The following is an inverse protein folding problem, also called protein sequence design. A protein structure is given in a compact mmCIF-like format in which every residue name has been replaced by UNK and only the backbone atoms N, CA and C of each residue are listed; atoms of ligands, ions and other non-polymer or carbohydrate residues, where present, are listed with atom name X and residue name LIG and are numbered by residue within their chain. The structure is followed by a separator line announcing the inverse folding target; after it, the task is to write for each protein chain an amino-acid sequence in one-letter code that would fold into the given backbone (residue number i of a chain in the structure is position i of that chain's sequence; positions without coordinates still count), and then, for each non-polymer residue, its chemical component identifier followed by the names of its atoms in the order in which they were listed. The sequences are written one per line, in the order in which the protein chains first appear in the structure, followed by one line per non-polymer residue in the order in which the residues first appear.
data_IF_849897394657
#
_entry.id   IF_849897394657
#
_cell.length_a   1.000
_cell.length_b   1.000
_cell.length_c   1.000
_cell.angle_alpha   90.00
_cell.angle_beta   90.00
_cell.angle_gamma   90.00
#
_symmetry.space_group_name_H-M   'P 1'
#
loop_
_entity.id
_entity.type
_entity.pdbx_description
1 polymer ?
#
# COMPACT_ATOMS: atom_id res chain seq x y z
N UNK A 1 -48.47 32.21 -21.48
CA UNK A 1 -46.77 32.28 -21.88
C UNK A 1 -46.02 32.69 -21.30
N UNK A 2 -45.49 34.03 -20.68
CA UNK A 2 -44.65 34.39 -19.64
C UNK A 2 -44.78 33.43 -18.29
N UNK A 3 -45.95 33.17 -17.70
CA UNK A 3 -46.18 32.14 -16.63
C UNK A 3 -44.96 30.73 -16.92
N UNK A 4 -45.44 30.01 -17.95
CA UNK A 4 -45.34 28.68 -18.51
C UNK A 4 -44.00 29.37 -18.79
N UNK A 5 -42.93 29.41 -19.18
CA UNK A 5 -41.84 30.37 -18.96
C UNK A 5 -40.98 30.46 -17.85
N UNK A 6 -41.56 30.75 -17.07
CA UNK A 6 -41.12 31.11 -15.70
C UNK A 6 -41.15 30.23 -15.09
N UNK A 7 -41.80 29.12 -15.12
CA UNK A 7 -42.13 28.16 -14.41
C UNK A 7 -41.20 26.55 -15.09
N UNK A 8 -41.09 26.88 -15.99
CA UNK A 8 -39.78 25.67 -16.72
C UNK A 8 -38.77 26.56 -16.09
N UNK A 9 -38.37 28.10 -16.14
CA UNK A 9 -36.65 28.26 -15.83
C UNK A 9 -36.75 27.76 -14.35
N UNK A 10 -37.92 27.86 -13.37
CA UNK A 10 -37.97 27.67 -11.96
C UNK A 10 -38.11 25.89 -11.68
N UNK A 11 -38.20 25.06 -12.97
CA UNK A 11 -38.02 23.89 -12.98
C UNK A 11 -36.51 23.25 -13.11
N UNK A 12 -35.96 24.23 -14.20
CA UNK A 12 -34.66 23.99 -14.87
C UNK A 12 -33.62 24.31 -13.84
N UNK A 13 -33.75 25.29 -12.93
CA UNK A 13 -33.06 25.40 -12.00
C UNK A 13 -33.18 24.94 -10.69
N UNK A 14 -34.27 24.39 -10.05
CA UNK A 14 -34.19 23.73 -9.45
C UNK A 14 -33.32 22.15 -9.92
N UNK A 15 -33.77 21.56 -10.37
CA UNK A 15 -32.99 20.46 -11.22
C UNK A 15 -31.69 20.59 -11.06
N UNK A 16 -31.18 21.90 -11.46
CA UNK A 16 -29.61 21.82 -11.67
C UNK A 16 -29.22 21.75 -10.08
N UNK A 17 -30.01 22.63 -9.86
CA UNK A 17 -29.63 23.14 -8.11
C UNK A 17 -29.27 21.55 -7.41
N UNK A 18 -30.40 20.36 -7.73
CA UNK A 18 -30.06 19.00 -7.01
C UNK A 18 -29.39 18.36 -7.17
N UNK A 19 -29.22 18.52 -8.84
CA UNK A 19 -27.89 17.81 -9.45
C UNK A 19 -26.73 17.79 -9.06
N UNK A 20 -26.48 19.14 -8.50
CA UNK A 20 -25.11 20.11 -8.05
C UNK A 20 -24.88 19.69 -6.55
N UNK A 21 -26.01 19.62 -5.80
CA UNK A 21 -25.75 18.86 -4.24
C UNK A 21 -25.90 17.36 -3.78
N UNK A 22 -25.96 16.82 -5.06
CA UNK A 22 -25.84 15.02 -4.98
C UNK A 22 -24.49 15.15 -5.38
N UNK A 23 -23.89 16.00 -6.46
CA UNK A 23 -22.36 15.83 -6.53
C UNK A 23 -21.17 16.24 -5.36
N UNK A 24 -21.70 17.21 -4.67
CA UNK A 24 -21.08 18.46 -4.23
C UNK A 24 -20.48 17.09 -3.15
N UNK A 25 -21.49 16.11 -2.43
CA UNK A 25 -20.62 15.67 -1.04
C UNK A 25 -19.68 14.65 -1.83
N UNK A 26 -19.79 14.27 -2.44
CA UNK A 26 -19.05 13.00 -3.31
C UNK A 26 -17.65 14.12 -3.74
N UNK A 27 -17.64 15.20 -4.31
CA UNK A 27 -16.45 15.98 -4.71
C UNK A 27 -15.73 15.99 -3.35
N UNK A 28 -16.78 16.58 -2.19
CA UNK A 28 -16.37 17.31 -1.20
C UNK A 28 -15.38 16.46 -0.42
N UNK A 29 -15.96 15.16 -0.26
CA UNK A 29 -15.47 13.80 0.39
C UNK A 29 -13.78 13.31 -0.24
N UNK A 30 -14.22 13.29 -2.09
CA UNK A 30 -13.01 13.18 -2.30
C UNK A 30 -11.79 13.94 -2.20
N UNK A 31 -12.37 15.54 -2.55
CA UNK A 31 -11.36 16.52 -2.10
C UNK A 31 -10.81 16.44 -0.85
N UNK A 32 -11.32 15.90 0.28
CA UNK A 32 -11.38 15.92 1.55
C UNK A 32 -10.16 14.78 1.98
N UNK A 33 -10.74 13.42 1.24
CA UNK A 33 -9.74 12.58 1.29
C UNK A 33 -8.01 13.15 0.76
N UNK A 34 -8.26 14.05 -0.49
CA UNK A 34 -7.56 14.04 -1.36
C UNK A 34 -6.09 15.50 -0.48
N UNK A 35 -6.45 16.48 -0.19
CA UNK A 35 -6.61 17.09 0.89
C UNK A 35 -5.51 16.26 2.11
N UNK A 36 -6.19 15.80 2.71
CA UNK A 36 -5.51 14.99 3.80
C UNK A 36 -4.22 14.26 3.09
N UNK A 37 -4.24 13.24 2.27
CA UNK A 37 -3.11 12.88 1.89
C UNK A 37 -2.23 14.15 1.18
N UNK A 38 -2.64 15.04 0.43
CA UNK A 38 -1.54 16.42 0.38
C UNK A 38 -1.07 17.07 1.97
N UNK A 39 -1.89 16.72 2.80
CA UNK A 39 -1.18 17.67 4.11
C UNK A 39 0.43 16.93 4.84
N UNK A 40 0.64 17.74 5.46
CA UNK A 40 2.25 17.53 5.86
C UNK A 40 2.16 16.09 6.83
N UNK A 41 1.17 15.54 7.15
CA UNK A 41 0.80 14.33 7.34
C UNK A 41 0.36 13.42 6.74
N UNK A 42 -0.37 13.71 5.52
CA UNK A 42 -0.85 12.86 4.87
C UNK A 42 0.26 11.95 3.96
N UNK A 43 1.49 12.85 3.47
CA UNK A 43 2.70 12.27 2.71
C UNK A 43 3.27 11.17 3.70
N UNK A 44 3.19 11.24 4.49
CA UNK A 44 3.91 9.89 5.21
C UNK A 44 3.28 8.55 4.62
N UNK A 45 1.88 8.94 5.32
CA UNK A 45 1.17 7.71 4.95
C UNK A 45 1.03 7.40 3.87
N UNK A 46 0.92 8.30 2.16
CA UNK A 46 1.24 7.71 1.00
C UNK A 46 2.38 7.13 0.98
N UNK A 47 3.24 7.83 1.33
CA UNK A 47 4.50 6.83 1.31
C UNK A 47 4.78 5.63 1.91
N UNK A 48 3.91 5.30 3.34
CA UNK A 48 3.84 3.78 3.09
C UNK A 48 2.88 3.16 2.79
N UNK A 49 1.96 3.60 2.10
CA UNK A 49 1.09 2.76 1.45
C UNK A 49 1.95 2.80 0.01
N UNK A 50 2.94 3.15 -0.50
CA UNK A 50 3.48 3.20 -1.86
C UNK A 50 4.82 1.76 -1.17
N UNK A 51 5.25 1.83 0.17
CA UNK A 51 6.24 0.78 -0.02
C UNK A 51 5.27 -0.33 0.46
N UNK A 52 4.01 -0.79 1.47
CA UNK A 52 3.19 -1.98 1.24
C UNK A 52 2.55 -1.95 -0.19
N UNK A 53 2.50 -1.57 -1.15
CA UNK A 53 2.65 -2.08 -2.83
C UNK A 53 3.69 -2.40 -3.50
N UNK A 54 4.57 -1.89 -3.04
CA UNK A 54 6.19 -2.78 -3.73
C UNK A 54 6.21 -3.75 -2.98
N UNK A 55 5.74 -4.06 -1.53
CA UNK A 55 6.37 -5.25 -0.74
C UNK A 55 5.34 -5.90 -1.21
N UNK A 56 4.25 -5.86 -1.82
CA UNK A 56 3.33 -6.52 -2.64
C UNK A 56 3.69 -7.40 -3.90
N UNK A 57 4.15 -6.37 -4.41
CA UNK A 57 4.40 -6.57 -6.32
C UNK A 57 5.77 -7.80 -6.18
N UNK A 58 6.82 -7.29 -5.15
CA UNK A 58 8.17 -8.14 -5.04
C UNK A 58 7.40 -9.50 -4.26
N UNK A 59 6.53 -9.39 -3.54
CA UNK A 59 6.23 -10.90 -3.02
C UNK A 59 5.63 -11.95 -4.67
N UNK A 60 4.41 -10.98 -5.12
CA UNK A 60 4.62 -11.71 -6.10
C UNK A 60 5.77 -11.75 -7.28
N UNK A 61 6.73 -10.93 -7.56
CA UNK A 61 7.81 -11.89 -8.32
C UNK A 61 8.74 -13.21 -7.59
N UNK A 62 8.62 -12.87 -5.99
CA UNK A 62 9.13 -13.96 -5.05
C UNK A 62 8.55 -15.44 -5.88
N UNK A 63 7.21 -15.64 -5.69
CA UNK A 63 6.45 -16.23 -6.07
C UNK A 63 6.04 -17.02 -7.16
N UNK A 64 6.46 -16.12 -8.34
CA UNK A 64 6.69 -16.62 -9.87
C UNK A 64 7.99 -16.41 -9.83
N UNK A 65 9.22 -16.54 -9.23
CA UNK A 65 10.14 -17.62 -9.59
C UNK A 65 10.52 -18.34 -8.86
N UNK A 66 9.57 -18.41 -7.75
CA UNK A 66 9.29 -19.81 -7.36
C UNK A 66 8.54 -20.79 -7.90
N UNK A 67 7.11 -20.46 -9.22
CA UNK A 67 7.01 -21.05 -10.18
C UNK A 67 7.66 -21.16 -11.11
N UNK A 68 8.86 -20.57 -11.51
CA UNK A 68 9.34 -21.04 -13.03
C UNK A 68 10.92 -22.08 -12.32
N UNK A 69 10.97 -22.41 -11.27
CA UNK A 69 11.93 -23.21 -10.79
C UNK A 69 11.05 -24.67 -10.74
N UNK A 70 9.23 -24.41 -9.72
CA UNK A 70 8.85 -25.84 -9.59
C UNK A 70 8.53 -26.51 -10.73
N UNK A 71 8.34 -25.80 -12.05
CA UNK A 71 8.01 -26.09 -13.09
C UNK A 71 9.07 -26.53 -13.95
N UNK A 72 10.39 -26.91 -13.90
CA UNK A 72 11.74 -26.62 -14.26
C UNK A 72 12.24 -25.93 -15.55
N UNK A 73 11.38 -24.74 -15.71
CA UNK A 73 11.63 -23.51 -16.65
C UNK A 73 12.47 -23.03 -16.39
N UNK A 74 13.22 -22.70 -15.37
CA UNK A 74 14.64 -22.23 -14.92
C UNK A 74 15.38 -23.44 -13.99
N UNK A 75 16.41 -23.96 -14.49
CA UNK A 75 17.24 -24.79 -13.40
C UNK A 75 17.97 -24.34 -12.31
N UNK A 76 18.16 -23.13 -12.31
CA UNK A 76 19.37 -22.44 -11.63
C UNK A 76 18.63 -21.01 -10.53
N UNK A 77 18.20 -20.45 -11.49
CA UNK A 77 17.55 -19.13 -10.86
C UNK A 77 16.93 -18.42 -12.12
N UNK A 78 15.72 -17.54 -11.94
CA UNK A 78 14.99 -16.94 -13.23
C UNK A 78 15.34 -15.33 -12.89
N UNK A 79 15.64 -14.79 -13.87
CA UNK A 79 15.93 -13.25 -14.14
C UNK A 79 14.77 -12.96 -13.47
N UNK A 80 14.67 -11.21 -13.19
CA UNK A 80 13.29 -10.73 -12.65
C UNK A 80 12.52 -10.73 -13.68
N UNK A 81 13.23 -10.48 -15.09
CA UNK A 81 12.44 -10.00 -15.93
C UNK A 81 11.40 -11.18 -16.05
N UNK A 82 12.29 -12.55 -16.20
CA UNK A 82 11.43 -14.24 -16.53
C UNK A 82 10.18 -13.98 -15.73
N UNK A 83 10.66 -13.75 -14.24
CA UNK A 83 9.57 -13.76 -13.20
C UNK A 83 8.44 -12.70 -13.45
N UNK A 84 9.01 -11.26 -13.96
CA UNK A 84 7.51 -10.58 -14.62
C UNK A 84 6.43 -11.31 -15.25
N UNK A 85 7.29 -11.72 -16.29
CA UNK A 85 6.31 -11.90 -17.91
C UNK A 85 5.65 -13.57 -17.27
N UNK A 86 6.56 -14.26 -16.31
CA UNK A 86 5.53 -15.69 -15.88
C UNK A 86 4.47 -15.16 -14.97
N UNK A 87 4.59 -14.19 -14.40
CA UNK A 87 3.37 -14.13 -12.98
C UNK A 87 2.21 -14.35 -13.93
N UNK A 88 1.55 -13.96 -14.69
CA UNK A 88 0.08 -14.73 -15.19
C UNK A 88 0.02 -15.46 -15.32
N UNK A 89 1.09 -16.65 -15.69
CA UNK A 89 1.24 -17.99 -15.54
C UNK A 89 0.86 -18.71 -14.08
N UNK A 90 1.70 -17.92 -12.84
CA UNK A 90 1.94 -18.51 -12.07
C UNK A 90 0.38 -18.37 -11.14
N UNK A 91 -0.04 -17.15 -11.21
CA UNK A 91 -1.57 -16.29 -11.47
C UNK A 91 -2.35 -17.67 -11.36
N UNK A 92 -2.24 -18.20 -12.87
CA UNK A 92 -3.24 -19.35 -13.24
C UNK A 92 -3.11 -20.47 -12.52
N UNK A 93 -1.81 -21.23 -12.40
CA UNK A 93 -1.70 -22.35 -11.43
C UNK A 93 -1.55 -21.79 -10.13
N UNK A 94 -2.27 -20.90 -9.28
CA UNK A 94 -2.50 -20.69 -8.05
C UNK A 94 -1.31 -20.51 -7.14
N UNK A 95 -0.15 -20.31 -7.65
CA UNK A 95 1.08 -20.20 -6.86
C UNK A 95 0.66 -18.44 -6.29
N UNK A 96 -0.28 -17.81 -6.90
CA UNK A 96 -0.23 -16.49 -6.07
C UNK A 96 -1.82 -16.49 -6.21
N UNK A 97 -2.25 -17.00 -4.59
CA UNK A 97 -3.43 -17.14 -4.37
C UNK A 97 -4.08 -16.28 -3.16
N UNK A 98 -4.93 -15.24 -3.71
CA UNK A 98 -5.16 -14.21 -2.88
C UNK A 98 -5.93 -14.81 -1.28
N UNK A 99 -5.93 -15.96 -0.73
CA UNK A 99 -5.83 -15.86 0.52
C UNK A 99 -4.49 -15.83 1.18
N UNK A 100 -3.62 -16.34 0.51
CA UNK A 100 -2.56 -16.00 1.01
C UNK A 100 -1.99 -14.69 1.43
N UNK A 101 -2.03 -13.83 0.32
CA UNK A 101 -1.76 -12.61 0.22
C UNK A 101 -2.74 -12.25 1.42
N UNK A 102 -3.81 -12.13 1.67
CA UNK A 102 -5.18 -11.39 2.12
C UNK A 102 -4.55 -11.41 3.36
N UNK A 103 -4.19 -12.88 4.16
CA UNK A 103 -3.70 -13.73 5.79
C UNK A 103 -2.67 -12.41 6.06
N UNK A 104 -1.47 -12.98 4.93
CA UNK A 104 -0.42 -12.10 5.40
C UNK A 104 -0.13 -10.32 5.64
N UNK A 105 -1.37 -9.59 4.62
CA UNK A 105 -1.03 -8.60 4.23
C UNK A 105 -2.10 -8.00 5.46
N UNK A 106 -3.33 -8.47 5.72
CA UNK A 106 -4.37 -8.56 6.80
C UNK A 106 -3.28 -8.11 7.77
N UNK A 107 -2.86 -9.54 8.41
CA UNK A 107 -1.71 -9.28 9.68
C UNK A 107 -1.13 -7.91 9.92
N UNK A 108 -0.49 -7.25 8.66
CA UNK A 108 0.38 -6.11 8.92
C UNK A 108 -0.48 -5.10 8.62
N UNK A 109 -1.40 -5.04 8.15
CA UNK A 109 -2.56 -3.70 7.99
C UNK A 109 -3.10 -3.47 9.52
N UNK A 110 -3.18 -4.48 10.12
CA UNK A 110 -3.91 -4.81 10.85
C UNK A 110 -3.02 -3.81 12.37
N UNK A 111 -1.65 -4.70 12.58
CA UNK A 111 -0.32 -4.46 13.25
C UNK A 111 -0.46 -2.78 13.16
N UNK A 112 -0.57 -2.12 12.18
CA UNK A 112 -0.19 -1.12 11.98
C UNK A 112 -0.88 -0.15 12.22
N UNK A 113 -2.38 -0.22 11.77
CA UNK A 113 -3.52 0.58 12.20
C UNK A 113 -3.61 0.42 13.94
N UNK A 114 -3.27 -0.92 14.63
CA UNK A 114 -2.99 -0.88 16.00
C UNK A 114 -1.85 0.19 16.27
N UNK A 115 -0.26 -0.25 15.79
CA UNK A 115 0.70 0.14 16.02
C UNK A 115 0.41 2.26 15.96
N UNK A 116 -0.11 2.54 15.13
CA UNK A 116 -0.27 4.23 14.73
C UNK A 116 -1.09 4.69 15.59
N UNK A 117 -2.41 4.22 16.01
CA UNK A 117 -3.33 4.31 16.95
C UNK A 117 -3.06 4.52 18.63
N UNK A 118 -1.76 3.74 19.14
CA UNK A 118 -1.25 3.72 19.96
C UNK A 118 -0.38 4.60 20.70
N UNK A 119 0.04 5.33 19.63
CA UNK A 119 1.09 6.35 18.84
C UNK A 119 0.26 7.11 19.38
N UNK A 120 -0.26 7.47 18.51
CA UNK A 120 -0.72 8.78 18.36
C UNK A 120 -1.59 9.43 19.97
N UNK A 121 -1.65 8.01 20.77
CA UNK A 121 -2.46 8.37 22.06
C UNK A 121 -1.15 8.83 22.92
N UNK A 122 -0.20 8.25 22.53
CA UNK A 122 1.17 8.55 23.64
C UNK A 122 1.67 10.28 22.87
N UNK A 123 1.63 10.39 21.84
CA UNK A 123 2.00 11.71 21.27
C UNK A 123 1.27 12.98 22.14
N UNK A 124 0.12 12.26 22.16
CA UNK A 124 -1.38 13.41 22.52
C UNK A 124 -0.59 13.65 24.25
N UNK A 125 -0.70 12.39 24.95
CA UNK A 125 -0.18 12.58 26.19
C UNK A 125 1.08 13.55 26.50
N UNK A 126 2.32 13.05 25.71
CA UNK A 126 3.61 13.81 26.39
C UNK A 126 3.51 15.22 25.32
N UNK A 127 2.56 15.75 25.28
CA UNK A 127 2.25 17.52 24.40
C UNK A 127 2.29 17.40 22.75
N UNK A 128 2.25 16.57 22.08
CA UNK A 128 1.83 16.97 20.90
C UNK A 128 2.92 16.78 19.72
N UNK A 129 4.41 16.97 20.38
CA UNK A 129 5.19 17.06 19.71
C UNK A 129 5.17 15.93 18.58
N UNK A 130 4.80 14.92 18.22
CA UNK A 130 4.63 14.00 17.34
C UNK A 130 6.10 13.15 17.06
N UNK A 131 6.64 12.69 18.25
CA UNK A 131 8.07 12.06 18.27
C UNK A 131 8.37 10.84 18.13
N UNK A 132 7.17 10.34 18.88
CA UNK A 132 6.57 9.12 18.85
C UNK A 132 6.19 8.78 17.67
N UNK A 133 5.13 9.59 17.05
CA UNK A 133 4.36 9.29 15.36
C UNK A 133 6.05 9.17 14.64
N UNK A 134 6.50 9.76 14.63
CA UNK A 134 8.09 9.99 13.60
C UNK A 134 8.42 8.69 13.57
N UNK A 135 8.57 8.53 14.90
CA UNK A 135 9.62 6.86 14.86
C UNK A 135 8.57 6.12 15.14
N UNK A 136 7.70 5.64 15.05
CA UNK A 136 7.06 4.70 14.50
C UNK A 136 6.83 4.40 13.17
N UNK A 137 6.73 5.70 12.36
CA UNK A 137 7.01 5.73 10.84
C UNK A 137 8.09 5.13 10.20
N UNK A 138 9.49 5.40 10.85
CA UNK A 138 10.38 5.10 10.69
C UNK A 138 10.52 3.47 10.85
N UNK A 139 10.27 3.29 11.72
CA UNK A 139 10.23 1.83 12.29
C UNK A 139 9.43 0.76 11.30
N UNK A 140 8.33 1.07 11.25
CA UNK A 140 7.12 0.47 10.19
C UNK A 140 7.69 0.41 8.55
N UNK A 141 8.20 2.06 8.21
CA UNK A 141 9.21 1.82 6.68
C UNK A 141 10.21 0.75 6.67
N UNK A 142 11.34 1.01 7.91
CA UNK A 142 12.31 0.05 7.91
C UNK A 142 11.58 -1.08 7.70
N UNK A 143 10.69 -1.64 8.31
CA UNK A 143 10.56 -2.96 8.10
C UNK A 143 9.72 -3.62 7.07
N UNK A 144 9.31 -2.53 6.17
CA UNK A 144 8.35 -2.92 4.96
C UNK A 144 9.91 -3.33 3.51
N UNK A 145 10.90 -2.18 4.09
CA UNK A 145 11.83 -2.14 3.03
C UNK A 145 12.64 -3.50 3.42
N UNK A 146 12.46 -3.91 4.72
CA UNK A 146 13.19 -5.58 4.87
C UNK A 146 12.68 -6.16 4.12
N UNK A 147 11.37 -6.32 4.56
CA UNK A 147 10.13 -6.87 3.75
C UNK A 147 10.41 -6.80 2.17
N UNK A 148 10.69 -5.87 1.30
CA UNK A 148 10.92 -5.89 0.38
C UNK A 148 11.88 -6.70 -0.01
N UNK A 149 13.44 -6.23 0.46
CA UNK A 149 14.47 -6.96 0.28
C UNK A 149 14.62 -8.29 0.14
N UNK A 150 14.33 -8.66 1.42
CA UNK A 150 13.59 -10.46 1.34
C UNK A 150 13.04 -11.27 0.45
N UNK A 151 11.70 -10.53 -0.30
CA UNK A 151 11.05 -10.79 -1.17
C UNK A 151 12.09 -10.69 -2.72
N UNK A 152 12.63 -9.53 -3.04
CA UNK A 152 13.89 -9.79 -4.05
C UNK A 152 14.69 -10.33 -4.21
N UNK A 153 15.39 -10.62 -3.00
CA UNK A 153 16.42 -12.22 -2.80
C UNK A 153 15.70 -13.05 -3.19
N UNK A 154 14.56 -13.40 -2.68
CA UNK A 154 13.73 -14.88 -2.78
C UNK A 154 12.82 -14.78 -4.63
N UNK A 155 13.11 -13.45 -5.03
CA UNK A 155 13.26 -13.47 -6.52
C UNK A 155 13.90 -13.54 -7.87
N UNK A 156 15.29 -13.92 -6.71
CA UNK A 156 16.00 -14.13 -7.44
C UNK A 156 17.23 -13.30 -7.71
N UNK A 157 17.02 -12.19 -6.90
CA UNK A 157 18.48 -11.05 -6.70
C UNK A 157 19.03 -11.22 -5.64
N UNK A 158 20.15 -12.26 -5.82
CA UNK A 158 21.28 -12.47 -4.68
C UNK A 158 21.75 -11.46 -4.34
N UNK A 159 22.09 -10.66 -5.40
CA UNK A 159 22.99 -9.38 -5.01
C UNK A 159 22.75 -8.85 -3.75
N UNK A 160 21.73 -8.84 -3.26
CA UNK A 160 20.53 -8.48 -1.93
C UNK A 160 21.18 -9.01 -0.53
N UNK A 161 21.59 -10.67 -0.71
CA UNK A 161 21.98 -11.06 0.35
C UNK A 161 22.35 -10.21 1.11
N UNK A 162 23.81 -9.66 0.75
CA UNK A 162 24.99 -9.45 1.61
C UNK A 162 24.07 -7.89 2.76
N UNK A 163 23.70 -7.43 1.50
CA UNK A 163 23.03 -5.66 2.22
C UNK A 163 21.51 -6.45 3.32
N UNK A 164 20.88 -7.76 2.99
CA UNK A 164 19.92 -8.05 3.99
C UNK A 164 21.15 -8.49 5.09
N UNK A 165 21.70 -9.61 5.38
CA UNK A 165 22.55 -9.93 6.12
C UNK A 165 23.06 -8.50 7.01
N UNK A 166 23.88 -7.37 6.51
CA UNK A 166 24.02 -6.22 7.47
C UNK A 166 22.72 -5.78 7.49
N UNK A 167 21.55 -5.26 7.20
CA UNK A 167 20.57 -4.39 7.74
C UNK A 167 20.02 -5.55 8.95
N UNK A 168 19.94 -6.64 8.83
CA UNK A 168 19.69 -7.61 9.96
C UNK A 168 20.90 -7.45 11.05
N UNK A 169 21.55 -7.29 10.64
CA UNK A 169 23.02 -7.68 12.10
C UNK A 169 22.93 -5.99 12.79
N UNK A 170 22.14 -5.17 11.95
CA UNK A 170 22.50 -3.75 12.56
C UNK A 170 21.10 -3.75 13.34
N UNK A 171 20.17 -4.33 12.92
CA UNK A 171 18.96 -4.11 13.46
C UNK A 171 18.73 -5.28 14.64
N UNK A 172 19.81 -5.96 14.44
CA UNK A 172 20.26 -6.42 16.34
C UNK A 172 19.78 -8.38 15.91
N UNK A 173 20.44 -9.08 16.34
CA UNK A 173 19.68 -10.01 16.99
C UNK A 173 18.19 -10.43 17.30
N UNK A 174 17.07 -9.96 16.68
CA UNK A 174 16.12 -9.97 16.90
C UNK A 174 15.79 -11.63 15.88
N UNK A 175 15.88 -12.62 16.70
CA UNK A 175 15.39 -14.05 16.16
C UNK A 175 13.65 -13.91 17.03
#
# INVERSE_FOLDING_TARGET
MLGDIAEGVCKAVKGAAHSLLDVAPAKISLAGILSFFLSSHGTALVAFIVLILLDLITKWLSLSHKYLLDQGICRTQAGLWQCIKSMDKAFANRYITSEMMKTKFAGKIILYMVLVAAVVQVDSMTGGDGVFLRTAWFYLATTEAVSIVENLRDAGVQRLTPLLTFIRSKLGGLK
#
